data_IF_110181481832
#
_entry.id   IF_110181481832
#
_cell.length_a   1.000
_cell.length_b   1.000
_cell.length_c   1.000
_cell.angle_alpha   90.00
_cell.angle_beta   90.00
_cell.angle_gamma   90.00
#
_symmetry.space_group_name_H-M   'P 1'
#
loop_
_entity.id
_entity.type
_entity.pdbx_description
1 polymer ?
#
# COMPACT_ATOMS: atom_id res chain seq x y z
N UNK A 1 5.30 -5.57 5.18
CA UNK A 1 3.84 -4.59 4.87
C UNK A 1 3.60 -3.50 5.71
N UNK A 2 3.74 -1.76 5.20
CA UNK A 2 3.01 -0.89 6.15
C UNK A 2 1.53 -0.83 6.06
N UNK A 3 1.00 -0.43 7.01
CA UNK A 3 -0.12 0.58 7.16
C UNK A 3 -1.23 -1.23 7.45
N UNK A 4 -0.44 -1.97 8.45
CA UNK A 4 -1.06 -3.19 8.82
C UNK A 4 -1.94 -3.64 9.45
N UNK A 5 -2.41 -2.50 10.70
CA UNK A 5 -3.04 -3.01 11.82
C UNK A 5 -4.54 -2.62 11.12
N UNK A 6 -4.88 -2.39 10.36
CA UNK A 6 -6.11 -1.87 9.97
C UNK A 6 -6.63 -1.98 8.42
N UNK A 7 -8.08 -2.53 7.89
CA UNK A 7 -8.46 -2.39 6.73
C UNK A 7 -7.84 -2.71 5.68
N UNK A 8 -7.30 -2.24 5.00
CA UNK A 8 -7.13 -2.89 3.45
C UNK A 8 -5.85 -3.56 3.65
N UNK A 9 -4.75 -2.60 4.55
CA UNK A 9 -3.35 -3.29 4.91
C UNK A 9 -3.39 -4.61 6.05
N UNK A 10 -4.58 -4.63 6.55
CA UNK A 10 -4.91 -5.87 7.78
C UNK A 10 -5.36 -6.90 7.05
N UNK A 11 -5.85 -7.06 5.72
CA UNK A 11 -6.92 -7.55 4.88
C UNK A 11 -5.57 -8.67 3.63
N UNK A 12 -4.67 -7.70 3.02
CA UNK A 12 -3.40 -7.80 2.59
C UNK A 12 -2.59 -9.21 3.49
N UNK A 13 -2.79 -8.54 4.50
CA UNK A 13 -1.20 -9.43 5.38
C UNK A 13 -2.11 -10.80 5.55
N UNK A 14 -2.80 -10.42 6.31
CA UNK A 14 -4.10 -11.48 6.26
C UNK A 14 -3.84 -12.76 5.17
N UNK A 15 -4.26 -12.19 3.52
CA UNK A 15 -4.38 -13.24 2.82
C UNK A 15 -2.95 -13.66 2.36
N UNK A 16 -1.58 -12.87 2.33
CA UNK A 16 -0.75 -13.28 1.99
C UNK A 16 0.00 -14.34 3.29
N UNK A 17 -0.18 -14.24 4.54
CA UNK A 17 0.22 -15.29 5.42
C UNK A 17 -0.61 -16.75 5.03
N UNK A 18 -2.01 -16.38 4.70
CA UNK A 18 -3.30 -17.12 4.25
C UNK A 18 -2.12 -18.41 3.02
N UNK A 19 -1.57 -17.66 2.07
CA UNK A 19 -1.02 -17.74 1.33
C UNK A 19 0.86 -19.01 1.29
N UNK A 20 1.01 -18.59 2.71
CA UNK A 20 2.44 -19.12 3.30
C UNK A 20 3.17 -18.18 3.02
N UNK A 21 3.05 -16.48 3.30
CA UNK A 21 3.74 -15.86 3.53
C UNK A 21 4.36 -16.08 5.15
N UNK A 22 5.70 -15.70 5.61
CA UNK A 22 5.63 -14.97 6.76
C UNK A 22 5.49 -13.06 6.93
N UNK A 23 4.83 -12.74 7.61
CA UNK A 23 4.19 -11.50 7.75
C UNK A 23 4.81 -10.48 8.75
N UNK A 24 5.61 -9.64 8.55
CA UNK A 24 5.84 -8.28 9.16
C UNK A 24 4.80 -7.31 9.13
N UNK A 25 3.86 -7.10 10.48
CA UNK A 25 3.01 -6.20 10.47
C UNK A 25 3.48 -4.75 10.42
N UNK A 26 3.92 -3.39 9.65
CA UNK A 26 4.60 -2.48 10.43
C UNK A 26 3.19 -1.24 10.08
N UNK A 27 2.86 -0.79 11.23
CA UNK A 27 2.01 0.53 11.62
C UNK A 27 2.69 1.30 12.42
N UNK A 28 2.30 2.62 12.50
CA UNK A 28 2.37 3.21 13.77
C UNK A 28 0.95 2.97 14.64
N UNK A 29 0.37 2.32 14.64
CA UNK A 29 -0.38 1.72 15.59
C UNK A 29 -0.13 0.42 16.32
N UNK A 30 0.56 0.40 16.86
CA UNK A 30 1.73 -1.14 17.59
C UNK A 30 0.47 -1.97 17.95
N UNK A 31 -0.29 -1.51 18.10
CA UNK A 31 -1.23 -2.49 19.07
C UNK A 31 -2.21 -3.32 18.30
N UNK A 32 -2.89 -2.40 17.34
CA UNK A 32 -3.55 -3.04 15.92
C UNK A 32 -2.79 -4.27 15.22
N UNK A 33 -1.36 -3.57 14.94
CA UNK A 33 -0.48 -4.61 14.46
C UNK A 33 -0.30 -5.96 15.21
N UNK A 34 -0.08 -5.61 16.65
CA UNK A 34 -0.16 -6.93 17.32
C UNK A 34 -1.20 -7.98 17.48
N UNK A 35 -2.63 -7.23 17.60
CA UNK A 35 -3.45 -8.04 17.19
C UNK A 35 -3.51 -8.90 15.99
N UNK A 36 -3.58 -8.10 14.97
CA UNK A 36 -3.46 -8.96 13.78
C UNK A 36 -2.24 -10.08 13.75
N UNK A 37 -1.47 -9.48 14.02
CA UNK A 37 -0.29 -10.37 14.00
C UNK A 37 -0.44 -11.82 15.39
N UNK A 38 -0.93 -11.71 16.37
CA UNK A 38 -1.50 -12.87 17.14
C UNK A 38 -2.34 -13.50 16.54
N UNK A 39 -3.54 -13.42 15.73
CA UNK A 39 -4.50 -13.93 15.55
C UNK A 39 -4.33 -14.98 13.97
N UNK A 40 -3.09 -14.14 13.40
CA UNK A 40 -2.32 -15.26 12.64
C UNK A 40 -1.13 -16.13 12.95
N UNK A 41 -1.11 -15.34 14.10
CA UNK A 41 -0.20 -16.63 14.59
C UNK A 41 1.69 -17.14 14.49
N UNK A 42 2.44 -18.06 13.95
CA UNK A 42 3.41 -18.51 13.82
C UNK A 42 3.49 -17.67 12.35
N UNK A 43 5.14 -17.63 12.25
CA UNK A 43 5.49 -16.66 10.94
C UNK A 43 4.76 -15.25 10.55
N UNK A 44 4.42 -14.64 11.63
CA UNK A 44 3.83 -13.14 12.02
C UNK A 44 4.19 -12.61 13.02
N UNK A 45 5.36 -11.43 12.59
CA UNK A 45 5.44 -10.17 13.46
C UNK A 45 4.88 -8.77 13.11
N UNK A 46 4.81 -7.88 14.68
CA UNK A 46 4.35 -6.96 14.74
C UNK A 46 5.36 -5.84 14.80
N UNK A 47 5.35 -4.55 14.12
CA UNK A 47 6.64 -3.41 14.45
C UNK A 47 5.62 -1.82 14.31
N UNK A 48 6.31 -0.90 14.62
CA UNK A 48 5.81 0.09 14.92
C UNK A 48 7.22 0.71 14.23
N UNK A 49 6.07 1.62 13.21
CA UNK A 49 7.13 2.00 12.38
C UNK A 49 6.18 3.73 11.98
N UNK A 50 6.73 4.48 12.00
CA UNK A 50 6.67 6.02 11.03
C UNK A 50 7.19 5.49 9.71
N UNK A 51 6.77 5.46 8.50
CA UNK A 51 7.05 5.41 7.68
C UNK A 51 8.13 6.53 6.94
N UNK A 52 7.38 7.78 7.75
CA UNK A 52 8.33 9.17 7.26
C UNK A 52 9.67 9.11 8.11
N UNK A 53 10.20 8.01 8.72
CA UNK A 53 11.35 8.06 9.80
C UNK A 53 12.14 7.51 9.12
N UNK A 54 13.66 7.35 8.97
CA UNK A 54 14.75 6.41 8.03
C UNK A 54 15.35 5.44 9.55
N UNK A 55 14.80 5.79 10.57
CA UNK A 55 15.38 4.85 11.74
C UNK A 55 14.46 3.74 12.20
N UNK A 56 12.89 3.99 11.47
CA UNK A 56 12.41 2.86 11.89
C UNK A 56 11.89 1.86 10.88
N UNK A 57 12.38 2.24 9.53
CA UNK A 57 12.88 1.05 8.35
C UNK A 57 13.64 0.51 9.02
N UNK A 58 14.73 0.51 9.82
CA UNK A 58 15.50 -0.43 10.34
C UNK A 58 15.38 -1.62 11.52
N UNK A 59 14.46 -1.11 12.42
CA UNK A 59 13.07 -1.83 13.10
C UNK A 59 12.37 -3.14 12.20
N UNK A 60 11.89 -2.38 11.13
CA UNK A 60 11.21 -3.64 9.99
C UNK A 60 11.83 -4.44 9.69
N UNK A 61 13.31 -3.79 9.31
CA UNK A 61 14.56 -5.17 9.02
C UNK A 61 14.83 -5.98 10.19
N UNK A 62 15.25 -5.18 11.09
CA UNK A 62 15.04 -6.28 12.36
C UNK A 62 14.13 -7.32 12.77
N UNK A 63 12.49 -6.83 12.65
CA UNK A 63 11.66 -7.41 12.94
C UNK A 63 11.32 -8.67 11.78
N UNK A 64 11.06 -8.47 10.38
CA UNK A 64 11.41 -9.28 9.41
C UNK A 64 12.79 -10.56 9.56
N UNK A 65 13.90 -9.99 10.26
CA UNK A 65 14.98 -10.95 10.31
C UNK A 65 14.46 -12.02 11.47
N UNK A 66 13.21 -12.07 12.42
CA UNK A 66 12.77 -12.85 13.76
C UNK A 66 11.81 -13.73 12.30
N UNK A 67 11.24 -13.62 11.29
CA UNK A 67 10.12 -14.65 11.03
C UNK A 67 10.84 -14.76 9.41
N UNK A 68 11.40 -14.43 9.00
CA UNK A 68 12.00 -15.63 7.87
C UNK A 68 12.78 -14.34 7.01
N UNK A 69 13.43 -14.73 5.53
CA UNK A 69 13.72 -14.31 4.54
C UNK A 69 12.82 -13.07 4.00
N UNK A 70 13.54 -11.85 4.04
CA UNK A 70 13.04 -10.85 3.61
C UNK A 70 12.51 -11.16 2.06
N UNK A 71 11.66 -10.77 1.03
CA UNK A 71 11.28 -11.17 -0.07
C UNK A 71 10.45 -9.97 -0.63
N UNK A 72 9.67 -9.31 0.18
CA UNK A 72 8.75 -8.57 -0.34
C UNK A 72 8.40 -6.77 0.50
N UNK A 73 8.09 -6.52 -0.37
CA UNK A 73 7.51 -4.88 0.16
C UNK A 73 6.18 -4.41 -0.53
N UNK A 74 5.19 -4.43 0.70
CA UNK A 74 3.94 -3.96 0.10
C UNK A 74 4.12 -2.49 0.98
N UNK A 75 4.21 -1.12 0.46
CA UNK A 75 3.68 0.46 0.48
C UNK A 75 2.04 0.06 0.65
N UNK A 76 1.50 -0.03 1.89
CA UNK A 76 0.45 0.53 1.89
C UNK A 76 0.02 1.39 3.03
N UNK A 77 0.65 2.10 3.68
CA UNK A 77 0.49 2.89 4.90
C UNK A 77 0.30 4.13 3.95
N UNK A 78 -0.91 5.09 4.43
CA UNK A 78 -1.16 6.40 3.93
C UNK A 78 -1.93 7.22 4.87
N UNK A 79 -2.29 8.36 4.46
CA UNK A 79 -3.11 9.33 5.16
C UNK A 79 -4.01 9.88 4.26
N UNK A 80 -5.08 10.17 4.34
CA UNK A 80 -6.30 10.85 3.83
C UNK A 80 -7.31 11.59 4.30
N UNK A 81 -7.39 12.76 3.95
CA UNK A 81 -8.48 13.76 4.11
C UNK A 81 -9.31 14.30 3.06
N UNK A 82 -10.29 14.66 3.22
CA UNK A 82 -11.23 15.11 2.68
C UNK A 82 -11.27 16.99 2.67
N UNK A 83 -10.68 17.16 1.68
CA UNK A 83 -10.02 18.38 2.06
C UNK A 83 -10.87 19.63 0.96
N UNK A 84 -11.18 21.01 0.38
CA UNK A 84 -11.49 21.68 -0.74
C UNK A 84 -9.78 21.78 -0.91
N UNK A 85 -9.26 22.32 -2.35
CA UNK A 85 -8.34 22.41 -2.74
C UNK A 85 -7.76 23.52 -1.94
N UNK A 86 -8.44 25.19 -1.74
CA UNK A 86 -7.95 26.33 -1.21
C UNK A 86 -7.97 26.00 0.25
N UNK A 87 -8.64 25.10 1.00
CA UNK A 87 -8.48 25.17 2.25
C UNK A 87 -7.49 24.00 2.91
N UNK A 88 -6.18 23.60 1.67
CA UNK A 88 -5.76 22.56 2.40
C UNK A 88 -4.19 23.39 2.92
N UNK A 89 -3.88 23.38 4.20
CA UNK A 89 -3.14 23.96 4.73
C UNK A 89 -1.71 23.34 4.06
N UNK A 90 -0.32 24.14 4.53
CA UNK A 90 0.74 23.83 3.61
C UNK A 90 1.20 22.67 4.74
N UNK A 91 0.96 22.43 6.10
CA UNK A 91 1.25 21.63 6.68
C UNK A 91 0.70 19.88 6.78
N UNK A 92 -0.42 20.07 6.35
CA UNK A 92 -1.67 18.87 5.58
C UNK A 92 -1.67 18.35 4.17
N UNK A 93 -0.54 19.06 3.24
CA UNK A 93 0.07 18.88 2.12
C UNK A 93 1.52 18.27 2.34
N UNK A 94 1.79 18.76 3.26
CA UNK A 94 3.59 18.07 4.01
C UNK A 94 3.30 16.96 4.24
N UNK A 95 2.76 16.72 5.45
CA UNK A 95 2.37 15.44 5.94
C UNK A 95 1.53 14.55 5.01
N UNK A 96 0.92 14.49 4.31
CA UNK A 96 -0.21 13.58 3.72
C UNK A 96 1.19 13.28 2.47
N UNK A 97 2.10 14.13 1.97
CA UNK A 97 3.47 13.61 1.11
C UNK A 97 3.83 12.85 1.72
N UNK A 98 4.27 13.21 2.92
CA UNK A 98 5.86 12.37 3.56
C UNK A 98 5.42 11.39 4.16
N UNK A 99 3.87 10.96 4.71
CA UNK A 99 3.27 9.55 4.71
C UNK A 99 3.03 8.59 3.37
N UNK A 100 2.39 9.49 1.99
CA UNK A 100 2.16 8.67 1.52
C UNK A 100 3.19 8.65 0.38
N UNK A 101 3.70 9.09 -0.26
CA UNK A 101 5.00 9.18 -1.00
C UNK A 101 6.37 9.30 -0.73
N UNK A 102 6.78 10.12 0.49
CA UNK A 102 8.12 9.80 0.56
C UNK A 102 7.73 8.31 1.93
N UNK A 103 7.28 8.35 2.53
CA UNK A 103 7.27 6.98 3.36
C UNK A 103 7.36 5.93 2.48
N UNK A 104 6.62 5.72 0.90
CA UNK A 104 7.42 4.83 0.12
C UNK A 104 8.56 4.64 -0.64
N UNK A 105 8.98 5.60 -0.70
CA UNK A 105 10.31 6.11 -1.37
C UNK A 105 11.44 5.53 -0.24
N UNK A 106 11.64 6.43 0.85
CA UNK A 106 12.06 5.37 1.83
C UNK A 106 12.43 3.96 2.27
N UNK A 107 11.19 3.44 2.08
CA UNK A 107 10.58 2.07 2.04
C UNK A 107 11.30 0.66 0.95
N UNK A 108 11.31 1.61 -0.27
CA UNK A 108 12.25 1.32 -1.35
C UNK A 108 13.43 1.26 -1.18
N UNK A 109 13.85 2.70 -0.84
CA UNK A 109 15.51 2.87 -0.67
C UNK A 109 16.18 2.07 0.27
N UNK A 110 15.17 1.39 1.42
CA UNK A 110 15.86 0.72 2.70
C UNK A 110 15.93 -0.69 2.08
N UNK A 111 14.65 -1.05 1.46
CA UNK A 111 14.88 -2.93 1.17
C UNK A 111 15.19 -3.05 -0.20
N UNK A 112 15.17 -1.65 -0.89
CA UNK A 112 15.52 -2.21 -2.38
C UNK A 112 16.65 -2.72 -2.71
N UNK A 113 17.88 -2.43 -2.13
CA UNK A 113 19.09 -3.01 -2.26
C UNK A 113 19.35 -4.50 -1.54
N UNK A 114 18.14 -4.99 -0.62
CA UNK A 114 18.82 -6.13 -0.12
C UNK A 114 17.73 -7.17 -1.12
N UNK A 115 16.65 -6.85 -1.40
CA UNK A 115 15.92 -7.40 -2.84
C UNK A 115 17.14 -8.07 -3.55
N UNK A 116 17.73 -6.81 -4.43
CA UNK A 116 18.76 -6.38 -5.76
C UNK A 116 19.94 -7.87 -5.33
N UNK A 117 20.47 -7.91 -3.58
CA UNK A 117 22.06 -8.71 -3.55
C UNK A 117 21.32 -10.10 -3.66
N UNK A 118 19.99 -10.35 -3.20
CA UNK A 118 19.29 -11.81 -3.24
C UNK A 118 19.08 -12.36 -4.77
N UNK A 119 18.84 -10.88 -6.09
CA UNK A 119 18.93 -11.42 -7.05
C UNK A 119 17.22 -11.58 -7.37
N UNK A 120 16.75 -13.06 -8.31
CA UNK A 120 15.74 -13.12 -8.73
C UNK A 120 14.01 -13.81 -7.93
N UNK A 121 13.26 -13.15 -7.74
CA UNK A 121 12.08 -13.14 -6.81
C UNK A 121 11.47 -12.19 -5.85
N UNK A 122 12.47 -10.89 -6.08
CA UNK A 122 12.52 -9.66 -4.75
C UNK A 122 10.81 -9.28 -5.23
N UNK A 123 9.77 -8.73 -4.52
CA UNK A 123 8.89 -7.73 -5.37
C UNK A 123 8.02 -6.94 -4.15
N UNK A 124 7.97 -5.81 -5.11
CA UNK A 124 7.45 -4.12 -4.28
C UNK A 124 6.25 -4.42 -5.25
N UNK A 125 5.26 -4.05 -4.21
CA UNK A 125 4.22 -3.68 -4.64
C UNK A 125 3.34 -2.28 -3.85
N UNK A 126 2.72 -1.34 -4.46
CA UNK A 126 2.82 0.49 -3.42
C UNK A 126 1.05 0.55 -4.15
N UNK A 127 0.51 0.78 -3.06
CA UNK A 127 -1.00 0.81 -3.02
C UNK A 127 -1.10 2.57 -3.40
N UNK A 128 -1.61 2.60 -4.93
CA UNK A 128 -2.11 4.16 -5.08
C UNK A 128 -3.26 3.98 -4.85
N UNK A 129 -3.89 4.59 -5.60
CA UNK A 129 -5.25 5.05 -5.69
C UNK A 129 -6.10 5.15 -7.10
N UNK A 130 -7.26 5.15 -7.48
CA UNK A 130 -7.57 6.02 -8.68
C UNK A 130 -7.89 7.21 -8.85
N UNK A 131 -7.80 8.12 -7.49
CA UNK A 131 -7.91 9.62 -7.38
C UNK A 131 -6.35 9.82 -8.24
N UNK A 132 -5.37 8.89 -8.71
CA UNK A 132 -4.36 9.75 -9.52
C UNK A 132 -4.65 10.00 -10.74
N UNK A 133 -5.66 9.34 -11.27
CA UNK A 133 -6.48 9.37 -12.40
C UNK A 133 -7.48 10.01 -12.88
N UNK A 134 -7.96 10.64 -11.96
CA UNK A 134 -9.52 11.29 -11.38
C UNK A 134 -8.88 12.83 -11.42
N UNK A 135 -9.68 14.03 -12.02
CA UNK A 135 -9.57 15.52 -11.48
C UNK A 135 -10.64 15.62 -10.93
N UNK A 136 -11.54 14.52 -10.35
CA UNK A 136 -12.54 14.72 -9.60
C UNK A 136 -12.52 14.10 -8.49
N UNK A 137 -13.38 13.92 -7.19
CA UNK A 137 -13.52 13.04 -6.52
C UNK A 137 -13.63 13.70 -5.31
N UNK A 138 -13.70 12.97 -3.67
CA UNK A 138 -14.16 13.03 -2.50
C UNK A 138 -12.54 13.14 -1.85
N UNK A 139 -11.31 12.83 -2.27
CA UNK A 139 -9.91 12.95 -1.42
C UNK A 139 -9.23 14.64 -2.16
N UNK A 140 -8.80 14.85 -0.49
CA UNK A 140 -7.82 16.62 -0.76
C UNK A 140 -7.13 16.06 -2.02
N UNK A 141 -6.60 17.64 -2.72
CA UNK A 141 -5.59 17.12 -3.81
C UNK A 141 -4.19 16.50 -3.60
N UNK A 142 -3.87 16.88 -1.95
CA UNK A 142 -2.78 16.65 -2.17
C UNK A 142 -2.76 14.65 -1.46
N UNK A 143 -3.67 13.93 -1.49
CA UNK A 143 -3.66 12.86 -1.31
C UNK A 143 -3.65 12.55 -2.96
N UNK A 144 -4.79 12.92 -4.00
CA UNK A 144 -4.58 12.16 -5.64
C UNK A 144 -2.89 13.12 -6.11
N UNK A 145 -2.03 14.29 -5.93
CA UNK A 145 -0.69 14.25 -6.31
C UNK A 145 0.04 13.01 -5.33
N UNK A 146 -0.02 12.95 -4.34
CA UNK A 146 0.80 11.69 -3.49
C UNK A 146 0.79 10.68 -4.21
N UNK A 147 -0.53 10.27 -4.52
CA UNK A 147 -0.39 8.55 -5.54
C UNK A 147 -0.39 8.93 -6.57
N UNK A 148 -0.68 10.33 -7.22
CA UNK A 148 -0.21 9.88 -8.82
C UNK A 148 1.55 10.01 -8.81
N UNK A 149 1.91 10.83 -7.55
CA UNK A 149 3.60 10.67 -7.76
C UNK A 149 4.42 9.03 -7.22
N UNK A 150 3.27 7.97 -6.14
CA UNK A 150 3.67 7.31 -6.27
C UNK A 150 3.33 6.30 -7.49
N UNK A 151 2.98 6.54 -8.42
CA UNK A 151 2.87 5.84 -9.85
C UNK A 151 4.46 6.29 -10.61
N UNK A 152 4.62 7.33 -10.78
CA UNK A 152 6.24 7.79 -10.97
C UNK A 152 7.23 7.32 -10.61
N UNK A 153 7.37 7.08 -8.98
CA UNK A 153 8.14 6.16 -8.29
C UNK A 153 8.27 5.10 -8.64
N UNK A 154 7.01 3.88 -8.62
CA UNK A 154 7.06 2.82 -9.01
C UNK A 154 7.74 2.39 -10.40
N UNK A 155 7.43 3.42 -11.79
CA UNK A 155 7.74 2.80 -12.75
C UNK A 155 9.39 3.36 -12.75
N UNK A 156 10.09 4.39 -11.92
CA UNK A 156 11.50 4.58 -11.78
C UNK A 156 12.07 3.43 -10.91
N UNK A 157 11.31 2.53 -9.49
CA UNK A 157 11.90 1.84 -9.01
C UNK A 157 12.49 0.39 -9.99
N UNK A 158 10.97 0.16 -10.42
CA UNK A 158 11.31 -0.63 -11.60
C UNK A 158 11.98 -0.92 -12.32
N UNK A 159 12.47 0.27 -13.20
CA UNK A 159 13.34 0.57 -13.89
C UNK A 159 14.92 0.43 -13.31
N UNK A 160 15.29 0.55 -11.58
CA UNK A 160 16.25 0.52 -11.02
C UNK A 160 16.60 -0.46 -10.92
N UNK A 161 15.70 -1.61 -10.79
CA UNK A 161 15.91 -2.79 -9.92
C UNK A 161 16.06 -3.81 -10.76
N UNK A 162 15.18 -3.77 -11.98
CA UNK A 162 14.75 -4.91 -13.13
C UNK A 162 16.16 -5.77 -13.10
N UNK A 163 17.03 -5.40 -13.80
CA UNK A 163 18.09 -6.09 -14.09
C UNK A 163 18.71 -7.05 -13.19
N UNK A 164 18.02 -6.64 -11.64
CA UNK A 164 18.80 -7.78 -10.71
C UNK A 164 16.98 -8.29 -10.51
N UNK A 165 16.16 -8.81 -11.18
CA UNK A 165 15.16 -9.65 -11.31
C UNK A 165 14.36 -9.09 -10.17
N UNK A 166 14.09 -7.97 -9.55
CA UNK A 166 13.45 -7.62 -9.08
C UNK A 166 12.05 -6.66 -9.62
N UNK A 167 10.61 -6.89 -9.84
CA UNK A 167 9.73 -6.62 -9.78
C UNK A 167 9.02 -5.35 -8.85
N UNK A 168 8.45 -4.13 -9.74
CA UNK A 168 7.71 -2.88 -8.66
C UNK A 168 6.66 -2.69 -9.62
N UNK A 169 5.75 -2.65 -8.65
CA UNK A 169 4.04 -2.87 -9.35
C UNK A 169 3.86 -1.77 -8.40
N UNK A 170 2.45 -1.35 -8.95
CA UNK A 170 1.31 -0.58 -8.45
C UNK A 170 -0.18 -0.94 -8.54
N UNK A 171 -0.76 -1.26 -7.46
CA UNK A 171 -2.40 -1.12 -7.36
C UNK A 171 -2.87 -0.30 -7.50
N UNK A 172 -4.16 0.03 -7.90
CA UNK A 172 -4.80 1.13 -7.47
C UNK A 172 -6.31 1.12 -7.72
N UNK A 173 -6.85 0.83 -5.93
CA UNK A 173 -8.41 0.75 -5.70
C UNK A 173 -8.51 2.08 -6.50
N UNK A 174 -10.08 1.58 -6.55
CA UNK A 174 -11.21 2.84 -6.21
C UNK A 174 -11.57 2.74 -4.77
N UNK A 175 -12.60 2.96 -4.30
CA UNK A 175 -13.32 2.84 -3.46
C UNK A 175 -13.57 1.34 -3.06
N UNK A 176 -12.99 1.03 -1.92
CA UNK A 176 -13.09 0.03 -0.76
C UNK A 176 -13.51 -0.23 0.53
N UNK A 177 -14.80 -1.04 0.24
CA UNK A 177 -15.51 -1.04 1.98
C UNK A 177 -14.53 -1.34 2.67
N UNK A 178 -14.89 -0.28 3.85
CA UNK A 178 -13.96 -0.25 5.31
C UNK A 178 -14.67 0.56 6.26
N UNK A 179 -13.63 0.12 7.08
CA UNK A 179 -14.23 1.39 8.61
C UNK A 179 -13.80 3.13 7.78
N UNK A 180 -12.76 2.75 7.69
CA UNK A 180 -12.31 4.43 7.26
C UNK A 180 -13.10 5.02 5.73
N UNK A 181 -13.34 4.52 4.99
CA UNK A 181 -14.26 4.50 4.07
C UNK A 181 -15.78 4.97 4.96
N UNK A 182 -16.26 4.23 5.42
CA UNK A 182 -17.58 4.24 6.36
C UNK A 182 -17.33 5.52 7.16
N UNK A 183 -15.97 5.74 7.97
CA UNK A 183 -16.37 6.77 9.12
C UNK A 183 -16.39 8.11 7.74
N UNK A 184 -15.30 7.97 6.87
CA UNK A 184 -15.35 9.62 6.18
C UNK A 184 -16.35 9.50 5.00
N UNK A 185 -17.59 8.86 4.55
CA UNK A 185 -18.07 9.25 3.69
C UNK A 185 -19.40 9.17 4.21
N UNK A 186 -19.68 8.62 5.27
CA UNK A 186 -21.52 8.93 6.19
C UNK A 186 -22.16 8.36 5.30
N UNK A 187 -23.03 9.59 4.98
CA UNK A 187 -24.34 9.15 3.97
C UNK A 187 -24.11 9.30 2.67
N UNK A 188 -23.01 9.53 2.07
CA UNK A 188 -22.57 9.45 0.96
C UNK A 188 -22.16 7.78 0.40
N UNK A 189 -22.51 6.65 1.22
CA UNK A 189 -21.89 5.44 0.77
C UNK A 189 -22.81 5.04 -0.83
N UNK A 190 -23.97 4.89 -0.67
CA UNK A 190 -24.38 4.61 -1.82
C UNK A 190 -23.70 5.70 -2.79
N UNK A 191 -23.75 6.73 -2.83
CA UNK A 191 -22.84 7.93 -3.73
C UNK A 191 -22.08 7.12 -4.34
N UNK A 192 -21.22 6.92 -3.52
CA UNK A 192 -19.62 6.48 -3.71
C UNK A 192 -19.86 4.94 -5.05
N UNK A 193 -20.88 4.14 -4.41
CA UNK A 193 -20.93 2.67 -5.03
C UNK A 193 -21.46 2.84 -6.16
N UNK A 194 -22.21 3.79 -6.72
CA UNK A 194 -22.90 4.32 -7.61
C UNK A 194 -22.13 5.04 -8.63
N UNK A 195 -20.93 5.74 -7.94
CA UNK A 195 -19.48 5.75 -9.08
C UNK A 195 -18.79 4.58 -9.49
N UNK A 196 -19.21 3.84 -9.29
CA UNK A 196 -18.35 2.73 -10.24
C UNK A 196 -19.49 2.21 -11.04
N UNK A 197 -19.24 1.94 -12.16
CA UNK A 197 -20.12 1.17 -13.15
C UNK A 197 -20.38 0.14 -12.89
N UNK A 198 -19.64 -0.77 -11.98
CA UNK A 198 -20.04 -2.10 -11.13
C UNK A 198 -21.39 -1.63 -9.91
N UNK A 199 -21.40 -0.53 -9.88
CA UNK A 199 -22.56 -0.31 -9.18
C UNK A 199 -22.41 -1.25 -7.30
N UNK A 200 -21.15 -1.35 -7.36
CA UNK A 200 -20.71 -1.58 -5.45
C UNK A 200 -19.51 -0.62 -4.95
N UNK A 201 -19.06 -0.81 -4.07
CA UNK A 201 -17.72 -0.52 -3.70
C UNK A 201 -16.88 -1.98 -3.69
N UNK A 202 -15.43 -1.82 -4.09
CA UNK A 202 -14.71 -2.66 -3.78
C UNK A 202 -14.78 -3.45 -2.49
N UNK A 203 -14.06 -4.66 -2.46
CA UNK A 203 -13.92 -5.19 -1.01
C UNK A 203 -12.33 -5.33 -0.81
N UNK A 204 -11.64 -5.19 0.31
CA UNK A 204 -10.34 -5.02 0.84
C UNK A 204 -9.71 -6.81 0.32
N UNK A 205 -10.54 -7.74 0.14
CA UNK A 205 -10.22 -9.34 -0.01
C UNK A 205 -9.92 -9.13 -1.61
N UNK A 206 -10.67 -8.32 -2.99
CA UNK A 206 -10.36 -8.29 -4.23
C UNK A 206 -8.89 -7.71 -4.14
N UNK A 207 -8.69 -6.26 -3.40
CA UNK A 207 -7.57 -5.67 -4.06
C UNK A 207 -6.04 -6.72 -3.29
N UNK A 208 -6.27 -7.71 -2.02
CA UNK A 208 -5.44 -8.35 -1.29
C UNK A 208 -5.05 -9.58 -2.30
N UNK A 209 -5.99 -10.42 -2.85
CA UNK A 209 -5.71 -10.85 -4.20
C UNK A 209 -4.76 -10.51 -5.53
N UNK A 210 -5.17 -9.20 -5.64
CA UNK A 210 -4.36 -8.74 -6.54
C UNK A 210 -2.43 -8.59 -6.51
N UNK A 211 -2.80 -8.10 -4.90
CA UNK A 211 -1.52 -7.78 -4.43
C UNK A 211 -0.44 -9.12 -4.14
N UNK A 212 -1.70 -10.18 -4.13
CA UNK A 212 -0.71 -11.65 -3.88
C UNK A 212 -0.28 -12.21 -5.10
N UNK A 213 -1.26 -11.85 -6.33
CA UNK A 213 -0.67 -12.25 -7.69
C UNK A 213 0.59 -11.52 -7.72
N UNK A 214 0.33 -10.29 -7.31
CA UNK A 214 1.73 -9.32 -8.00
C UNK A 214 2.98 -9.73 -7.31
N UNK A 215 2.60 -10.55 -5.97
CA UNK A 215 3.90 -11.20 -5.40
C UNK A 215 4.17 -12.35 -5.53
N UNK A 216 3.38 -12.87 -6.78
CA UNK A 216 3.82 -14.48 -6.99
C UNK A 216 4.58 -14.72 -8.01
N UNK A 217 5.29 -16.32 -8.33
CA UNK A 217 5.97 -16.38 -9.55
C UNK A 217 5.15 -16.27 -10.56
N UNK A 218 3.61 -15.77 -10.97
CA UNK A 218 2.94 -15.66 -11.69
C UNK A 218 2.97 -14.46 -12.94
N UNK A 219 3.77 -13.54 -11.71
CA UNK A 219 3.58 -12.11 -11.99
C UNK A 219 4.90 -11.48 -12.55
N UNK A 220 5.91 -12.99 -12.65
CA UNK A 220 7.50 -12.54 -12.95
C UNK A 220 7.65 -11.63 -14.00
N UNK A 221 6.74 -11.62 -14.98
CA UNK A 221 7.21 -10.60 -16.16
C UNK A 221 6.45 -9.43 -16.27
N UNK A 222 5.62 -9.09 -15.63
CA UNK A 222 5.07 -7.53 -14.47
C UNK A 222 6.25 -7.33 -13.65
N UNK A 223 6.61 -5.84 -14.29
CA UNK A 223 6.72 -4.83 -13.81
C UNK A 223 6.80 -3.47 -14.16
N UNK A 224 6.58 -2.28 -13.57
CA UNK A 224 6.79 -0.78 -13.24
C UNK A 224 5.17 -0.78 -13.88
N UNK A 225 3.98 -1.85 -13.82
CA UNK A 225 2.56 -1.51 -14.45
C UNK A 225 2.05 -0.87 -13.08
N UNK A 226 0.71 -0.65 -13.50
CA UNK A 226 0.00 -0.04 -12.30
C UNK A 226 -1.52 -1.01 -12.97
N UNK A 227 -1.74 -1.51 -12.28
CA UNK A 227 -2.98 -2.11 -12.10
C UNK A 227 -4.60 -1.55 -11.43
N UNK A 228 -5.03 -1.15 -12.05
CA UNK A 228 -6.54 0.47 -11.52
C UNK A 228 -7.20 -0.89 -11.39
N UNK A 229 -7.61 -0.73 -10.18
CA UNK A 229 -9.04 -2.10 -9.30
C UNK A 229 -10.06 -0.91 -9.06
N UNK A 230 -11.18 -0.44 -10.01
CA UNK A 230 -11.87 0.45 -9.30
C UNK A 230 -13.46 0.26 -9.63
N UNK A 231 -13.17 -1.05 -10.24
CA UNK A 231 -14.81 -1.43 -10.70
C UNK A 231 -15.27 -0.12 -11.83
N UNK A 232 -14.05 0.49 -12.83
CA UNK A 232 -14.32 1.15 -13.67
C UNK A 232 -14.70 2.47 -14.01
N UNK A 233 -14.40 3.23 -12.01
CA UNK A 233 -14.86 4.50 -11.71
C UNK A 233 -13.78 5.55 -12.86
N UNK A 234 -12.66 4.57 -12.83
CA UNK A 234 -11.72 6.33 -13.74
C UNK A 234 -11.71 6.20 -15.59
N UNK A 235 -12.95 5.44 -15.81
CA UNK A 235 -13.15 5.28 -17.08
C UNK A 235 -13.63 6.72 -17.75
#
# INVERSE_FOLDING_TARGET
MTGAARGLGAAIARRLHADGWAVVLADLDRDGAEQIAQALGRAAAAVRVDVRQEVDWQRALEAAATVGELRALVNCAARTEIRDLFEISKDEWDDVLATNLRGAFLGIRAIGPLLRERGAGGRIVNISSDSAFRGTGVTGAHYAVSKAGLLALTRRAAAALAADGVTVNAVAPGTIDGETVRELAGDRLDALARDSPLGRLGQPQEIAALVAWLLSDEATYVTGATLLADGGAAL
#
